data_IF_663611823103
#
_entry.id   IF_663611823103
#
_cell.length_a   1.000
_cell.length_b   1.000
_cell.length_c   1.000
_cell.angle_alpha   90.00
_cell.angle_beta   90.00
_cell.angle_gamma   90.00
#
_symmetry.space_group_name_H-M   'P 1'
#
loop_
_entity.id
_entity.type
_entity.pdbx_description
1 polymer ?
#
# COMPACT_ATOMS: atom_id res chain seq x y z
N UNK A 1 59.75 -22.02 -36.16
CA UNK A 1 59.65 -23.50 -36.74
C UNK A 1 58.25 -23.86 -36.18
N UNK A 2 57.04 -23.76 -36.90
CA UNK A 2 56.87 -24.85 -37.67
C UNK A 2 55.44 -26.03 -37.24
N UNK A 3 54.68 -25.46 -37.49
CA UNK A 3 53.05 -26.59 -38.09
C UNK A 3 53.36 -27.64 -37.80
N UNK A 4 51.38 -27.91 -37.37
CA UNK A 4 51.23 -28.70 -37.99
C UNK A 4 49.42 -28.43 -37.90
N UNK A 5 48.76 -28.93 -39.12
CA UNK A 5 47.16 -29.31 -39.24
C UNK A 5 47.31 -30.96 -39.26
N UNK A 6 46.78 -31.82 -39.23
CA UNK A 6 45.73 -32.64 -40.76
C UNK A 6 44.69 -32.75 -39.97
N UNK A 7 43.34 -32.66 -40.93
CA UNK A 7 43.21 -33.71 -41.72
C UNK A 7 42.80 -34.79 -41.62
N UNK A 8 41.71 -35.75 -41.93
CA UNK A 8 40.62 -36.04 -43.17
C UNK A 8 39.68 -37.12 -42.59
N UNK A 9 38.27 -37.07 -43.09
CA UNK A 9 38.13 -38.33 -43.76
C UNK A 9 36.84 -38.73 -42.55
N UNK A 10 35.40 -39.19 -42.63
CA UNK A 10 34.92 -40.06 -43.81
C UNK A 10 33.48 -40.29 -43.57
N UNK A 11 32.81 -39.75 -45.35
CA UNK A 11 31.50 -39.94 -45.41
C UNK A 11 30.78 -41.77 -45.32
N UNK A 12 29.55 -41.82 -45.02
CA UNK A 12 28.75 -43.03 -45.32
C UNK A 12 27.34 -42.77 -45.39
N UNK A 13 26.91 -42.62 -46.51
CA UNK A 13 24.92 -42.73 -47.29
C UNK A 13 25.28 -44.18 -46.53
N UNK A 14 24.13 -44.31 -46.27
CA UNK A 14 22.59 -45.72 -46.29
C UNK A 14 21.82 -45.00 -46.24
N UNK A 15 20.72 -45.73 -47.25
CA UNK A 15 19.38 -45.34 -47.90
C UNK A 15 18.80 -46.41 -46.89
N UNK A 16 17.39 -46.11 -46.74
CA UNK A 16 16.26 -46.53 -47.24
C UNK A 16 15.59 -47.63 -46.27
N UNK A 17 14.47 -47.49 -45.64
CA UNK A 17 13.03 -47.90 -46.15
C UNK A 17 12.25 -47.06 -45.62
N UNK A 18 11.16 -46.78 -46.34
CA UNK A 18 9.38 -46.58 -45.92
C UNK A 18 8.80 -47.57 -45.35
N UNK A 19 8.14 -47.07 -44.45
CA UNK A 19 6.67 -47.59 -43.85
C UNK A 19 5.64 -46.44 -43.66
N UNK A 20 5.13 -46.44 -44.23
CA UNK A 20 3.93 -44.94 -44.05
C UNK A 20 2.45 -46.17 -42.83
N UNK A 21 2.31 -45.04 -41.62
CA UNK A 21 1.24 -46.08 -41.51
C UNK A 21 0.73 -44.74 -40.31
N UNK A 22 -0.94 -44.10 -40.75
CA UNK A 22 -1.70 -43.68 -39.66
C UNK A 22 -1.20 -42.34 -39.20
N UNK A 23 -2.18 -41.10 -39.60
CA UNK A 23 -2.75 -39.56 -39.21
C UNK A 23 -3.41 -40.25 -37.76
N UNK A 24 -2.81 -39.64 -36.94
CA UNK A 24 -3.70 -39.40 -35.91
C UNK A 24 -3.80 -38.29 -35.64
N UNK A 25 -4.61 -37.70 -35.15
CA UNK A 25 -5.08 -36.28 -34.68
C UNK A 25 -5.38 -35.93 -33.21
N UNK A 26 -3.91 -35.01 -33.00
CA UNK A 26 -4.07 -34.45 -31.67
C UNK A 26 -3.80 -33.11 -31.78
N UNK A 27 -5.13 -32.03 -31.59
CA UNK A 27 -4.92 -31.00 -31.55
C UNK A 27 -4.37 -30.80 -30.09
N UNK A 28 -3.70 -28.93 -29.61
CA UNK A 28 -3.33 -28.43 -28.87
C UNK A 28 -1.75 -28.46 -28.71
N UNK A 29 -1.12 -27.52 -28.02
CA UNK A 29 -1.86 -26.08 -27.54
C UNK A 29 -1.15 -24.95 -28.27
N UNK A 30 -1.49 -23.94 -28.32
CA UNK A 30 -0.43 -22.98 -28.34
C UNK A 30 0.16 -22.06 -27.29
N UNK A 31 1.03 -21.41 -27.35
CA UNK A 31 1.65 -20.95 -26.28
C UNK A 31 0.61 -19.59 -26.04
N UNK A 32 -0.25 -19.99 -25.18
CA UNK A 32 -1.25 -18.58 -24.64
C UNK A 32 -0.08 -17.59 -23.87
N UNK A 33 -0.77 -16.77 -24.55
CA UNK A 33 -0.58 -15.01 -23.97
C UNK A 33 -0.82 -14.91 -22.45
N UNK A 34 -0.54 -15.37 -21.47
CA UNK A 34 -1.03 -14.92 -19.88
C UNK A 34 -1.77 -13.22 -19.82
N UNK A 35 -2.68 -13.35 -19.80
CA UNK A 35 -3.43 -12.10 -19.96
C UNK A 35 -3.37 -11.97 -18.04
N UNK A 36 -3.43 -10.85 -17.63
CA UNK A 36 -3.32 -10.62 -16.11
C UNK A 36 -5.21 -11.10 -15.34
N UNK A 37 -4.98 -11.78 -14.73
CA UNK A 37 -5.95 -12.21 -14.10
C UNK A 37 -6.73 -11.48 -13.18
N UNK A 38 -7.24 -10.24 -14.22
CA UNK A 38 -8.45 -9.14 -13.16
C UNK A 38 -9.07 -9.10 -12.60
N UNK A 39 -9.23 -9.52 -11.09
CA UNK A 39 -10.85 -9.59 -10.05
C UNK A 39 -10.91 -8.70 -9.61
N UNK A 40 -11.50 -7.55 -10.11
CA UNK A 40 -12.07 -6.13 -9.92
C UNK A 40 -13.42 -6.64 -9.15
N UNK A 41 -13.46 -6.35 -7.86
CA UNK A 41 -14.33 -6.44 -7.03
C UNK A 41 -15.13 -5.61 -6.29
N UNK A 42 -15.69 -4.54 -7.38
CA UNK A 42 -16.48 -3.33 -7.00
C UNK A 42 -17.41 -4.07 -5.68
N UNK A 43 -16.81 -3.52 -4.56
CA UNK A 43 -18.54 -3.31 -3.60
C UNK A 43 -18.96 -1.84 -3.83
N UNK A 44 -20.39 -2.35 -4.47
CA UNK A 44 -21.65 -1.30 -4.78
C UNK A 44 -21.35 -0.06 -4.22
N UNK A 45 -22.03 1.01 -4.83
CA UNK A 45 -22.03 2.32 -4.36
C UNK A 45 -23.57 2.20 -3.78
N UNK A 46 -23.88 2.03 -2.18
CA UNK A 46 -24.66 2.84 -1.86
C UNK A 46 -25.89 2.56 -1.38
N UNK A 47 -26.97 2.21 -0.20
CA UNK A 47 -26.74 2.43 1.14
C UNK A 47 -26.82 1.81 2.29
N UNK A 48 -26.08 2.07 3.24
CA UNK A 48 -26.64 0.95 4.19
C UNK A 48 -26.05 1.99 5.87
N UNK A 49 -27.23 2.49 5.92
CA UNK A 49 -27.05 3.24 7.46
C UNK A 49 -26.91 2.70 8.62
N UNK A 50 -25.93 1.27 8.66
CA UNK A 50 -24.76 0.84 9.72
C UNK A 50 -24.25 -0.78 9.66
N UNK A 51 -23.07 0.57 9.00
CA UNK A 51 -21.96 -0.57 9.29
C UNK A 51 -21.91 0.18 10.82
N UNK A 52 -22.87 -0.59 11.61
CA UNK A 52 -21.99 -0.47 13.42
C UNK A 52 -20.58 -1.17 13.25
N UNK A 53 -19.54 0.09 13.77
CA UNK A 53 -18.34 -0.23 13.75
C UNK A 53 -18.22 -2.01 14.80
N UNK A 54 -17.68 -2.72 13.39
CA UNK A 54 -18.17 -4.02 14.54
C UNK A 54 -16.41 -4.53 15.27
N UNK A 55 -15.58 -3.33 14.50
CA UNK A 55 -14.37 -3.24 14.93
C UNK A 55 -13.88 -2.25 15.49
N UNK A 56 -13.56 -3.09 17.28
CA UNK A 56 -13.17 -2.31 18.19
C UNK A 56 -11.77 -2.02 17.90
N UNK A 57 -11.22 -0.41 17.99
CA UNK A 57 -9.63 -0.04 18.15
C UNK A 57 -8.81 -1.10 18.54
N UNK A 58 -9.03 -1.82 19.64
CA UNK A 58 -8.37 -2.72 19.96
C UNK A 58 -7.43 -3.80 19.35
N UNK A 59 -8.47 -4.53 18.06
CA UNK A 59 -8.06 -5.09 16.90
C UNK A 59 -7.58 -4.72 15.71
N UNK A 60 -7.26 -3.27 15.83
CA UNK A 60 -6.38 -1.83 15.18
C UNK A 60 -5.12 -1.54 15.56
N UNK A 61 -4.19 -2.01 14.74
CA UNK A 61 -2.58 -0.84 15.07
C UNK A 61 -3.12 0.12 14.10
N UNK A 62 -2.57 1.52 14.50
CA UNK A 62 -2.03 3.07 13.31
C UNK A 62 -0.65 2.60 13.04
N UNK A 63 -0.68 2.53 11.56
CA UNK A 63 0.96 2.36 11.39
C UNK A 63 1.35 3.88 10.36
N UNK A 64 1.74 4.82 11.40
CA UNK A 64 2.02 5.98 10.38
C UNK A 64 3.67 5.92 9.67
N UNK A 65 3.47 6.01 8.61
CA UNK A 65 4.75 5.99 7.46
C UNK A 65 5.36 7.57 7.77
N UNK A 66 6.60 7.30 8.51
CA UNK A 66 6.99 8.79 8.70
C UNK A 66 8.80 8.55 8.22
N UNK A 67 9.02 7.54 7.36
CA UNK A 67 10.37 7.36 6.71
C UNK A 67 11.12 7.81 5.51
N UNK A 68 10.05 8.98 4.42
CA UNK A 68 10.02 9.35 3.85
C UNK A 68 11.36 10.35 3.64
N UNK A 69 11.19 10.26 2.10
CA UNK A 69 12.97 12.02 2.27
C UNK A 69 11.88 12.93 1.42
N UNK A 70 12.02 14.32 2.70
CA UNK A 70 11.36 15.32 2.07
C UNK A 70 12.46 16.42 0.89
N UNK A 71 12.33 15.60 -0.31
CA UNK A 71 13.43 16.31 -1.23
C UNK A 71 12.75 17.91 -1.65
N UNK A 72 11.77 17.95 -1.73
CA UNK A 72 11.53 19.04 -1.98
C UNK A 72 10.73 20.31 -0.65
N UNK A 73 11.00 19.52 0.42
CA UNK A 73 11.22 20.71 1.85
C UNK A 73 12.69 20.84 2.12
N UNK A 74 13.67 20.17 2.03
CA UNK A 74 14.94 20.07 2.59
C UNK A 74 15.13 19.58 3.97
N UNK A 75 13.44 19.51 4.56
CA UNK A 75 13.69 18.98 5.99
C UNK A 75 12.49 17.69 6.30
N UNK A 76 13.35 17.03 7.29
CA UNK A 76 12.41 15.98 8.23
C UNK A 76 10.58 16.04 7.97
N UNK A 77 9.61 15.80 6.67
CA UNK A 77 8.54 16.09 7.08
C UNK A 77 7.37 16.04 7.91
N UNK A 78 7.75 14.96 9.34
CA UNK A 78 7.40 14.25 9.91
C UNK A 78 7.33 15.60 11.38
N UNK A 79 8.91 16.32 11.12
CA UNK A 79 9.19 17.23 12.20
C UNK A 79 8.81 18.76 12.06
N UNK A 80 7.73 18.79 11.10
CA UNK A 80 6.94 20.24 10.84
C UNK A 80 6.45 20.36 11.55
N UNK A 81 6.16 21.73 12.29
CA UNK A 81 5.65 22.09 13.33
C UNK A 81 4.34 22.31 12.51
N UNK A 82 3.22 22.10 13.13
CA UNK A 82 2.11 22.68 12.54
C UNK A 82 1.18 22.56 13.91
N UNK A 83 0.42 24.19 13.87
CA UNK A 83 -0.62 24.27 15.22
C UNK A 83 0.46 24.00 16.38
N UNK A 84 1.82 24.35 16.47
CA UNK A 84 1.78 24.15 17.80
C UNK A 84 3.20 22.73 17.82
N UNK A 85 2.90 21.68 17.08
CA UNK A 85 3.04 20.36 17.18
C UNK A 85 3.71 19.83 16.05
N UNK A 86 4.28 18.82 15.94
CA UNK A 86 4.94 18.19 14.88
C UNK A 86 3.88 17.40 14.05
N UNK A 87 3.76 17.37 12.87
CA UNK A 87 2.79 16.80 12.12
C UNK A 87 2.21 14.96 12.54
N UNK A 88 3.78 14.53 12.79
CA UNK A 88 3.64 13.04 13.17
C UNK A 88 2.45 12.79 14.32
N UNK A 89 2.80 13.63 14.83
CA UNK A 89 1.69 13.86 16.98
C UNK A 89 0.20 14.19 15.97
N UNK A 90 -0.04 14.70 15.32
CA UNK A 90 -1.00 15.13 14.91
C UNK A 90 -1.74 14.13 14.44
N UNK A 91 -0.91 13.03 13.01
CA UNK A 91 -1.33 12.11 12.59
C UNK A 91 -1.41 10.29 13.88
N UNK A 92 -0.83 10.59 14.70
CA UNK A 92 -0.74 9.62 15.35
C UNK A 92 -1.77 9.99 16.92
N UNK A 93 -2.28 11.04 16.85
CA UNK A 93 -3.24 11.62 17.84
C UNK A 93 -4.77 11.20 17.29
N UNK A 94 -5.11 11.73 16.16
CA UNK A 94 -6.23 10.74 15.50
C UNK A 94 -6.28 9.46 15.14
N UNK A 95 -5.48 8.82 14.55
CA UNK A 95 -5.35 7.71 14.89
C UNK A 95 -5.73 6.86 16.10
N UNK A 96 -5.20 7.02 17.00
CA UNK A 96 -5.93 6.49 18.25
C UNK A 96 -6.95 6.46 18.40
N UNK A 97 -7.87 7.84 18.05
CA UNK A 97 -9.43 7.34 17.80
C UNK A 97 -9.86 5.93 16.97
N UNK A 98 -9.31 5.37 16.46
CA UNK A 98 -9.54 4.68 15.51
C UNK A 98 -8.92 3.30 15.60
N UNK A 99 -7.43 3.04 16.81
CA UNK A 99 -6.75 2.36 16.47
C UNK A 99 -6.39 2.24 17.90
N UNK A 100 -6.34 0.68 18.35
CA UNK A 100 -5.81 0.69 20.03
C UNK A 100 -4.07 0.91 20.28
N UNK A 101 -3.24 0.83 19.05
CA UNK A 101 -1.97 0.94 19.46
C UNK A 101 -1.75 1.79 18.11
N UNK A 102 -0.20 2.55 18.41
CA UNK A 102 0.46 3.36 17.32
C UNK A 102 1.74 2.75 17.76
N UNK A 103 2.24 1.83 15.71
CA UNK A 103 3.08 1.94 15.44
C UNK A 103 3.90 2.84 14.32
N UNK A 104 5.02 3.59 14.20
CA UNK A 104 5.98 4.44 13.89
C UNK A 104 6.89 3.38 12.82
N UNK A 105 6.75 3.78 11.85
CA UNK A 105 7.72 3.32 10.77
C UNK A 105 8.47 4.29 10.28
N UNK A 106 10.20 3.92 10.48
CA UNK A 106 10.73 5.43 10.35
C UNK A 106 11.78 5.20 10.03
N UNK A 107 13.06 5.66 9.23
CA UNK A 107 14.44 5.60 9.23
C UNK A 107 15.30 5.69 9.82
N UNK A 108 16.20 5.19 10.43
CA UNK A 108 17.31 4.56 11.55
C UNK A 108 17.64 6.30 12.15
N UNK A 109 17.90 7.15 10.89
CA UNK A 109 18.11 8.04 11.45
C UNK A 109 16.75 9.44 12.44
N UNK A 110 15.42 8.84 12.15
CA UNK A 110 14.53 9.03 12.86
C UNK A 110 13.50 8.56 14.08
N UNK A 111 14.78 7.69 14.57
CA UNK A 111 14.07 6.71 15.52
C UNK A 111 13.66 7.83 16.72
N UNK A 112 13.71 8.98 17.01
CA UNK A 112 13.61 9.78 18.07
C UNK A 112 11.90 10.25 17.46
N UNK A 113 10.99 10.05 16.41
CA UNK A 113 10.28 10.81 16.62
C UNK A 113 8.79 10.47 16.68
N UNK A 114 8.79 9.16 17.53
CA UNK A 114 7.84 8.76 18.52
C UNK A 114 7.61 9.13 19.70
N UNK A 115 6.43 9.13 20.15
CA UNK A 115 5.74 9.73 21.57
C UNK A 115 5.92 8.54 22.57
N UNK A 116 6.14 9.18 24.08
CA UNK A 116 5.98 7.86 24.93
C UNK A 116 4.77 7.40 24.90
N UNK A 117 4.95 6.18 24.74
CA UNK A 117 4.02 4.97 24.66
C UNK A 117 3.78 4.39 23.21
N UNK A 118 4.34 4.96 21.94
CA UNK A 118 4.05 4.13 20.53
C UNK A 118 5.25 3.33 20.44
N UNK A 119 5.29 2.28 19.46
CA UNK A 119 6.29 1.46 19.10
C UNK A 119 6.81 1.91 17.72
N UNK A 120 7.91 1.88 17.94
CA UNK A 120 8.54 2.45 16.94
C UNK A 120 9.75 1.24 16.40
N UNK A 121 9.83 1.09 14.59
CA UNK A 121 10.33 0.40 13.76
C UNK A 121 10.88 0.43 13.13
N UNK A 122 12.36 0.58 12.72
CA UNK A 122 13.01 1.01 11.63
C UNK A 122 12.60 0.29 10.27
N UNK A 123 12.72 0.91 9.25
CA UNK A 123 12.25 0.23 7.53
C UNK A 123 14.01 -0.53 8.20
N UNK A 124 13.59 -1.75 6.53
CA UNK A 124 14.71 -2.47 6.70
C UNK A 124 15.88 -1.79 5.21
N UNK A 125 17.30 -0.69 5.10
CA UNK A 125 17.87 -0.21 4.56
C UNK A 125 17.98 -0.85 2.91
N UNK A 126 18.16 -2.50 3.07
CA UNK A 126 18.79 -3.46 2.39
C UNK A 126 17.66 -3.35 1.33
N UNK A 127 15.96 -3.03 1.49
CA UNK A 127 15.16 -3.42 0.51
C UNK A 127 15.00 -1.34 -0.36
N UNK A 128 14.63 -1.48 -1.51
CA UNK A 128 13.75 -0.37 -2.37
C UNK A 128 12.86 0.95 -1.86
N UNK A 129 13.74 1.80 -1.48
CA UNK A 129 13.16 2.85 -0.65
C UNK A 129 11.58 3.15 -0.98
N UNK A 130 10.36 3.80 -0.30
CA UNK A 130 9.64 3.68 -1.24
C UNK A 130 8.01 3.61 0.26
N UNK A 131 7.11 3.58 -0.24
CA UNK A 131 6.01 3.73 0.76
C UNK A 131 5.76 1.57 1.05
N UNK A 132 5.73 1.29 0.14
CA UNK A 132 5.77 0.00 -0.05
C UNK A 132 6.73 -0.69 0.98
N UNK A 133 7.90 -0.61 0.90
CA UNK A 133 8.48 -1.02 2.34
C UNK A 133 8.36 -0.63 3.79
N UNK A 134 7.75 0.63 4.13
CA UNK A 134 7.47 0.84 5.09
C UNK A 134 5.94 0.43 5.34
N UNK A 135 5.21 0.26 4.63
CA UNK A 135 3.87 -0.44 5.04
C UNK A 135 4.25 -1.98 4.62
N UNK A 136 5.19 -3.07 4.13
CA UNK A 136 5.30 -4.57 4.63
C UNK A 136 5.90 -4.27 6.03
N UNK A 137 7.08 -3.52 6.50
CA UNK A 137 7.81 -3.74 7.73
C UNK A 137 6.95 -3.30 9.00
N UNK A 138 5.92 -2.25 8.58
CA UNK A 138 4.98 -1.94 9.70
C UNK A 138 4.38 -3.30 9.61
N UNK A 139 3.32 -3.77 8.59
CA UNK A 139 2.71 -4.53 8.95
C UNK A 139 3.54 -5.95 9.92
N UNK A 140 4.68 -6.05 9.41
CA UNK A 140 5.25 -7.71 9.73
C UNK A 140 5.18 -7.84 11.05
N UNK A 141 5.53 -6.33 11.88
CA UNK A 141 5.86 -5.75 13.45
C UNK A 141 4.04 -5.99 13.94
N UNK A 142 3.35 -5.14 13.61
CA UNK A 142 1.95 -5.61 14.24
C UNK A 142 1.67 -7.09 15.41
N UNK A 143 0.82 -7.01 16.11
CA UNK A 143 0.66 -8.03 16.21
C UNK A 143 -1.12 -8.32 16.09
N UNK A 144 -1.52 -7.17 15.84
CA UNK A 144 -3.23 -7.08 15.50
C UNK A 144 -3.31 -7.69 13.99
N UNK A 145 -4.29 -8.30 13.91
CA UNK A 145 -4.94 -8.86 12.26
C UNK A 145 -5.17 -7.57 11.53
N UNK A 146 -5.28 -6.52 11.36
CA UNK A 146 -4.96 -5.70 10.53
C UNK A 146 -4.76 -4.33 11.39
N UNK A 147 -3.74 -3.20 10.00
CA UNK A 147 -3.89 -2.12 10.23
C UNK A 147 -4.46 -0.70 9.65
N UNK A 148 -4.87 0.11 10.45
CA UNK A 148 -4.87 1.18 9.51
C UNK A 148 -3.33 1.93 9.17
N UNK A 149 -3.10 2.52 7.96
CA UNK A 149 -1.76 2.88 7.65
C UNK A 149 -2.08 4.33 6.82
N UNK A 150 -1.16 5.31 7.63
CA UNK A 150 -1.07 7.11 7.21
C UNK A 150 -0.12 7.18 6.92
N UNK A 151 -0.01 8.24 5.59
CA UNK A 151 1.61 8.98 6.18
C UNK A 151 1.32 10.01 6.71
N UNK A 152 2.65 10.83 7.14
CA UNK A 152 2.71 11.73 7.99
C UNK A 152 2.06 13.03 7.51
N UNK A 153 1.95 13.33 6.12
CA UNK A 153 1.10 14.23 5.56
C UNK A 153 -0.41 14.27 5.57
N UNK A 154 -0.71 13.62 6.15
CA UNK A 154 -2.37 13.81 6.19
C UNK A 154 -2.70 13.80 7.33
N UNK A 155 -2.34 14.70 8.05
CA UNK A 155 -2.74 15.58 9.43
C UNK A 155 -4.31 15.78 9.78
N UNK A 156 -5.17 15.70 8.50
CA UNK A 156 -6.17 15.90 9.20
C UNK A 156 -7.31 14.77 8.70
N UNK A 157 -6.65 13.24 8.70
CA UNK A 157 -7.21 12.15 8.94
C UNK A 157 -8.67 12.09 9.56
N UNK A 158 -9.02 11.27 9.06
CA UNK A 158 -10.79 11.40 9.21
C UNK A 158 -10.97 9.76 10.01
N UNK A 159 -10.62 9.44 11.12
CA UNK A 159 -10.89 8.36 12.02
C UNK A 159 -11.80 7.39 11.71
N UNK A 160 -13.34 7.75 11.47
CA UNK A 160 -14.36 7.17 10.71
C UNK A 160 -14.15 6.47 9.55
N UNK A 161 -13.06 7.34 8.56
CA UNK A 161 -13.38 6.38 7.37
C UNK A 161 -12.16 5.40 7.52
N UNK A 162 -11.56 5.46 8.46
CA UNK A 162 -10.35 3.89 8.61
C UNK A 162 -11.18 2.99 9.22
N UNK A 163 -11.94 3.38 10.49
CA UNK A 163 -13.14 2.44 11.02
C UNK A 163 -14.13 1.85 9.91
N UNK A 164 -14.22 2.24 9.33
CA UNK A 164 -15.51 1.73 7.78
C UNK A 164 -14.68 1.11 6.84
N UNK A 165 -13.19 1.34 6.71
CA UNK A 165 -12.69 0.98 5.87
C UNK A 165 -12.22 -0.32 6.28
N UNK A 166 -11.72 -1.13 7.50
CA UNK A 166 -11.73 -1.43 8.30
C UNK A 166 -12.52 -2.36 8.58
N UNK A 167 -14.01 -2.20 8.61
CA UNK A 167 -15.20 -3.03 8.94
C UNK A 167 -15.46 -3.34 7.46
N UNK A 168 -14.98 -2.65 6.05
CA UNK A 168 -15.09 -3.29 5.16
C UNK A 168 -14.29 -4.71 4.78
N UNK A 169 -13.28 -4.23 4.94
CA UNK A 169 -12.88 -6.26 4.93
C UNK A 169 -12.83 -6.85 6.16
N UNK A 170 -13.30 -7.10 7.21
CA UNK A 170 -14.22 -7.69 8.13
C UNK A 170 -15.57 -8.49 7.44
N UNK A 171 -16.13 -7.44 6.35
CA UNK A 171 -17.21 -7.75 6.01
C UNK A 171 -17.10 -8.71 4.51
N UNK A 172 -16.01 -8.23 4.09
CA UNK A 172 -15.19 -9.30 3.34
C UNK A 172 -14.50 -10.51 3.52
N UNK A 173 -14.91 -11.38 2.50
CA UNK A 173 -14.37 -13.27 2.66
C UNK A 173 -12.60 -12.60 2.88
N UNK A 174 -12.15 -13.81 3.71
CA UNK A 174 -10.49 -13.40 4.00
C UNK A 174 -9.77 -13.72 3.48
N UNK A 175 -10.07 -13.72 2.16
CA UNK A 175 -9.23 -13.43 1.17
C UNK A 175 -8.56 -12.43 0.74
N UNK A 176 -9.78 -11.23 1.21
CA UNK A 176 -8.82 -9.65 0.91
C UNK A 176 -8.27 -9.39 1.90
N UNK A 177 -7.13 -8.62 1.26
CA UNK A 177 -6.03 -8.67 1.92
C UNK A 177 -5.90 -6.68 2.50
N UNK A 178 -6.73 -6.02 1.72
CA UNK A 178 -6.53 -4.47 1.81
C UNK A 178 -7.90 -4.07 1.47
N UNK A 179 -8.51 -2.84 2.14
CA UNK A 179 -9.54 -1.84 1.88
C UNK A 179 -8.91 -0.65 1.54
N UNK A 180 -8.75 -0.16 0.45
CA UNK A 180 -8.04 0.97 -0.26
C UNK A 180 -9.25 1.91 -0.91
N UNK A 181 -9.51 3.10 -0.42
CA UNK A 181 -9.96 3.81 -1.31
C UNK A 181 -9.38 4.86 -2.13
N UNK A 182 -10.95 5.19 -3.20
CA UNK A 182 -10.12 6.24 -4.31
C UNK A 182 -10.59 7.27 -4.02
N UNK A 183 -9.44 8.39 -4.68
CA UNK A 183 -9.84 10.28 -4.53
C UNK A 183 -9.08 10.42 -5.40
N UNK A 184 -10.22 11.45 -6.01
CA UNK A 184 -9.59 12.03 -7.48
C UNK A 184 -9.52 11.25 -8.37
N UNK A 185 -9.86 10.10 -8.79
CA UNK A 185 -10.03 9.11 -9.62
C UNK A 185 -8.28 8.12 -9.47
N UNK A 186 -7.43 8.42 -8.13
CA UNK A 186 -6.55 7.93 -7.81
C UNK A 186 -7.07 6.91 -6.73
N UNK A 187 -6.28 5.69 -6.52
CA UNK A 187 -6.47 4.98 -5.04
C UNK A 187 -5.45 5.50 -4.31
N UNK A 188 -5.66 5.40 -2.93
CA UNK A 188 -5.12 6.38 -2.05
C UNK A 188 -4.66 5.34 -1.00
N UNK A 189 -3.41 4.33 -1.19
CA UNK A 189 -2.90 3.74 -0.77
C UNK A 189 -2.10 3.48 1.11
N UNK A 190 -1.89 4.86 1.09
CA UNK A 190 -1.28 5.65 2.50
C UNK A 190 -2.79 6.19 3.65
N UNK A 191 -3.94 5.82 3.24
CA UNK A 191 -5.29 5.98 3.72
C UNK A 191 -6.16 4.53 3.80
N UNK A 192 -5.20 3.75 3.95
CA UNK A 192 -6.12 2.25 3.50
C UNK A 192 -5.86 1.66 5.17
N UNK A 193 -6.74 0.16 4.43
CA UNK A 193 -6.54 -0.89 5.88
C UNK A 193 -5.86 -1.64 5.19
N UNK A 194 -5.35 -2.50 6.07
CA UNK A 194 -4.17 -3.92 5.12
C UNK A 194 -4.50 -4.43 7.01
N UNK A 195 -4.35 -6.39 6.02
CA UNK A 195 -4.72 -7.31 7.06
C UNK A 195 -3.06 -7.33 7.22
N UNK A 196 -2.42 -8.09 8.18
CA UNK A 196 -1.44 -8.38 8.56
C UNK A 196 -0.67 -9.27 7.43
N UNK A 197 -1.13 -9.93 6.87
CA UNK A 197 -1.13 -10.69 6.20
C UNK A 197 -0.50 -10.45 4.46
N UNK A 198 -0.85 -9.24 4.08
CA UNK A 198 -1.09 -8.06 3.29
C UNK A 198 0.75 -8.12 2.98
N UNK A 199 1.74 -7.93 4.12
CA UNK A 199 2.99 -8.29 4.37
C UNK A 199 3.90 -9.11 3.61
N UNK A 200 2.92 -10.34 3.30
CA UNK A 200 4.18 -11.56 2.78
C UNK A 200 4.13 -10.96 0.78
N UNK A 201 2.74 -10.37 0.37
CA UNK A 201 2.50 -10.26 -0.60
C UNK A 201 3.29 -9.25 -1.31
N UNK A 202 3.41 -7.94 -0.29
CA UNK A 202 4.09 -6.84 -0.57
C UNK A 202 5.75 -7.05 -0.62
N UNK A 203 6.19 -7.79 -0.04
CA UNK A 203 7.24 -8.21 0.28
C UNK A 203 8.05 -8.82 -1.13
N UNK A 204 6.96 -9.75 -1.21
CA UNK A 204 7.01 -10.45 -2.96
C UNK A 204 7.02 -9.58 -4.06
N UNK A 205 5.80 -8.84 -4.15
CA UNK A 205 6.43 -7.67 -5.23
C UNK A 205 7.65 -6.73 -5.10
N UNK A 206 8.17 -6.77 -3.99
CA UNK A 206 9.59 -5.82 -3.97
C UNK A 206 10.54 -6.58 -3.91
N UNK A 207 10.91 -8.53 -3.85
CA UNK A 207 11.74 -9.18 -4.44
C UNK A 207 11.76 -9.23 -6.13
N UNK A 208 10.94 -8.81 -6.11
CA UNK A 208 10.24 -9.42 -7.57
C UNK A 208 10.83 -7.43 -8.54
N UNK A 209 11.18 -6.86 -7.92
CA UNK A 209 11.70 -6.05 -8.67
C UNK A 209 10.70 -4.65 -8.70
N UNK A 210 9.43 -4.81 -8.49
CA UNK A 210 8.29 -3.94 -8.61
C UNK A 210 8.75 -2.57 -7.91
N UNK A 211 8.77 -1.09 -7.95
CA UNK A 211 8.54 0.11 -7.12
C UNK A 211 7.33 0.66 -6.62
N UNK A 212 6.22 0.20 -7.43
CA UNK A 212 4.78 0.69 -7.70
C UNK A 212 4.40 0.24 -6.69
N UNK A 213 3.82 1.11 -5.69
CA UNK A 213 2.59 0.45 -4.81
C UNK A 213 1.42 0.35 -5.61
N UNK A 214 1.26 1.29 -6.84
CA UNK A 214 -0.04 0.82 -7.18
C UNK A 214 0.20 -0.22 -7.83
N UNK A 215 0.49 -0.98 -8.12
CA UNK A 215 0.88 -1.70 -9.29
C UNK A 215 0.94 -3.26 -8.29
N UNK A 216 1.42 -3.41 -6.89
CA UNK A 216 1.74 -4.15 -6.43
C UNK A 216 0.28 -4.14 -5.32
N UNK A 217 -0.64 -3.37 -5.75
CA UNK A 217 -2.38 -3.34 -4.93
C UNK A 217 -2.96 -4.06 -5.97
N UNK A 218 -2.44 -3.81 -7.38
CA UNK A 218 -2.93 -4.46 -8.09
C UNK A 218 -3.05 -5.99 -8.20
N UNK A 219 -1.93 -6.49 -7.52
CA UNK A 219 -1.77 -7.93 -7.90
C UNK A 219 -2.37 -8.25 -5.95
N UNK A 220 -2.42 -7.33 -5.22
CA UNK A 220 -3.08 -7.73 -3.78
C UNK A 220 -4.86 -7.89 -4.32
N UNK A 221 -5.44 -9.24 -3.57
CA UNK A 221 -6.79 -9.49 -2.99
C UNK A 221 -7.11 -7.73 -2.67
N UNK A 222 -8.10 -6.91 -3.57
CA UNK A 222 -8.13 -5.47 -2.21
C UNK A 222 -9.29 -5.20 -2.88
N UNK A 223 -10.10 -4.77 -1.61
CA UNK A 223 -11.54 -3.93 -1.72
C UNK A 223 -11.55 -2.24 -2.18
N UNK A 224 -11.91 -2.11 -3.29
CA UNK A 224 -11.78 -0.71 -3.89
C UNK A 224 -12.71 0.20 -3.20
N UNK A 225 -13.16 1.31 -2.36
CA UNK A 225 -14.14 1.84 -2.42
C UNK A 225 -13.66 3.23 -3.27
N UNK A 226 -15.30 3.19 -3.76
CA UNK A 226 -15.36 4.17 -4.64
C UNK A 226 -15.50 5.68 -4.19
N UNK A 227 -15.08 6.89 -4.55
CA UNK A 227 -15.05 8.58 -3.80
C UNK A 227 -16.61 8.44 -3.45
N UNK A 228 -17.68 8.09 -4.20
CA UNK A 228 -18.79 8.40 -3.95
C UNK A 228 -19.04 7.60 -2.11
N UNK A 229 -18.76 6.17 -2.15
CA UNK A 229 -18.37 5.97 -0.48
C UNK A 229 -17.53 6.89 0.34
N UNK A 230 -16.08 7.35 -0.03
CA UNK A 230 -15.84 8.35 1.06
C UNK A 230 -16.44 9.26 0.97
N UNK A 231 -16.75 10.10 0.34
CA UNK A 231 -17.94 11.26 0.42
C UNK A 231 -18.33 11.21 0.94
N UNK A 232 -19.32 10.01 1.57
CA UNK A 232 -20.60 9.61 2.41
C UNK A 232 -19.77 9.76 4.17
N UNK A 233 -18.90 10.10 4.32
CA UNK A 233 -18.20 9.78 5.36
C UNK A 233 -17.11 10.67 6.09
N UNK A 234 -16.45 10.87 4.62
CA UNK A 234 -15.50 12.19 4.63
C UNK A 234 -16.04 13.01 3.80
N UNK A 235 -16.79 13.64 3.57
CA UNK A 235 -17.41 14.96 2.34
C UNK A 235 -16.65 16.09 2.22
N UNK A 236 -15.46 16.36 2.70
CA UNK A 236 -14.67 17.52 1.98
C UNK A 236 -13.19 17.01 2.33
N UNK A 237 -13.35 15.04 2.03
CA UNK A 237 -12.25 14.89 1.70
C UNK A 237 -10.67 15.37 2.30
N UNK A 238 -10.78 15.16 3.72
CA UNK A 238 -9.98 15.95 4.66
C UNK A 238 -8.88 14.66 4.90
N UNK A 239 -9.03 13.49 4.73
CA UNK A 239 -8.45 12.66 4.75
C UNK A 239 -7.16 12.11 3.59
N UNK A 240 -7.78 13.25 2.66
CA UNK A 240 -6.81 12.79 1.66
C UNK A 240 -5.88 13.73 0.86
N UNK A 241 -6.21 15.19 1.80
CA UNK A 241 -5.16 16.72 1.45
C UNK A 241 -3.84 16.06 2.30
N UNK A 242 -2.89 16.30 1.38
CA UNK A 242 -1.38 15.97 1.79
C UNK A 242 -0.83 17.43 1.66
N UNK A 243 -0.46 17.55 2.80
CA UNK A 243 0.57 18.34 2.72
C UNK A 243 2.11 18.30 2.52
N UNK A 244 2.29 19.27 1.13
CA UNK A 244 3.62 18.37 0.44
C UNK A 244 4.61 19.81 0.09
N UNK A 245 3.96 21.01 0.38
CA UNK A 245 5.00 22.25 0.24
C UNK A 245 4.35 23.46 1.65
N UNK A 246 5.17 24.08 1.74
CA UNK A 246 5.19 24.96 2.54
C UNK A 246 3.66 25.74 2.04
N UNK A 247 3.35 25.97 1.26
CA UNK A 247 2.22 26.57 0.58
C UNK A 247 0.72 25.49 1.13
N UNK A 248 1.21 24.42 1.08
CA UNK A 248 -0.04 23.59 1.34
C UNK A 248 -0.50 23.85 2.71
N UNK A 249 0.78 23.86 3.91
CA UNK A 249 0.41 24.44 5.12
C UNK A 249 -0.43 25.82 5.69
N UNK A 250 0.48 26.68 4.76
CA UNK A 250 -0.12 27.94 4.81
C UNK A 250 -2.12 27.99 4.37
N UNK A 251 -2.19 27.16 3.23
CA UNK A 251 -3.55 26.73 2.76
C UNK A 251 -4.33 26.16 3.90
N UNK A 252 -3.67 25.38 5.05
CA UNK A 252 -4.77 24.36 6.36
C UNK A 252 -4.66 25.45 7.40
N UNK A 253 -3.59 26.69 7.29
CA UNK A 253 -3.99 27.86 8.41
C UNK A 253 -4.87 28.66 8.33
N UNK A 254 -5.22 28.86 6.91
CA UNK A 254 -6.07 29.78 6.53
C UNK A 254 -7.32 29.51 6.35
N UNK A 255 -7.64 28.08 6.26
CA UNK A 255 -8.95 27.18 6.33
C UNK A 255 -9.35 26.90 7.49
N UNK A 256 -8.40 26.79 8.63
CA UNK A 256 -8.98 26.79 9.84
C UNK A 256 -9.01 28.20 10.34
N UNK A 257 -8.66 29.66 10.03
CA UNK A 257 -8.76 30.88 10.51
C UNK A 257 -10.15 30.95 10.20
N UNK A 258 -10.88 30.44 9.25
CA UNK A 258 -12.55 31.17 8.49
C UNK A 258 -13.19 29.91 9.69
N UNK A 259 -13.24 28.98 10.25
CA UNK A 259 -14.01 28.20 11.04
C UNK A 259 -13.89 28.39 12.85
N UNK A 260 -12.66 29.41 13.15
CA UNK A 260 -13.07 30.19 14.44
C UNK A 260 -13.02 31.33 14.51
N UNK A 261 -13.67 32.11 13.51
CA UNK A 261 -14.63 33.20 13.52
C UNK A 261 -16.05 33.37 13.14
N UNK A 262 -16.76 32.26 13.90
CA UNK A 262 -18.31 31.86 14.08
C UNK A 262 -18.69 31.33 15.08
N UNK A 263 -18.10 31.65 16.11
CA UNK A 263 -18.42 31.43 17.95
C UNK A 263 -18.93 33.08 18.29
#
# INVERSE_FOLDING_TARGET
MSRKRPARGETAHVSGKRHAVAADQHEGVRPGVMQPATAIRGAGDLPGWRYAIAVSRSTLTGIVLAGGYSERFGADKARIIWRGRELCQHVAERMRSCAGSILFVVREDQRGLAWPGDAVVCDDPALPPGPMRGIATGLMRIETEMAAVAAVDCPLLNPRLYLALASSLVAADAGALSAVPAWDGRLQPLVAVYRRDASKALLRAIERGERSLSRALAALDSIRLSEAWCRAIDPAGASFSNINTADDLARLELTAGSQSSGA
#
